data_IF_534973510181
#
_entry.id   IF_534973510181
#
_cell.length_a   1.000
_cell.length_b   1.000
_cell.length_c   1.000
_cell.angle_alpha   90.00
_cell.angle_beta   90.00
_cell.angle_gamma   90.00
#
_symmetry.space_group_name_H-M   'P 1'
#
loop_
_entity.id
_entity.type
_entity.pdbx_description
1 polymer ?
#
# COMPACT_ATOMS: atom_id res chain seq x y z
N UNK A 1 -13.22 2.80 -3.39
CA UNK A 1 -12.07 3.83 -3.28
C UNK A 1 -12.76 5.47 -3.28
N UNK A 2 -11.55 5.80 -1.99
CA UNK A 2 -11.55 7.51 -2.19
C UNK A 2 -10.28 8.27 -3.21
N UNK A 3 -10.92 9.46 -3.72
CA UNK A 3 -9.65 10.26 -4.73
C UNK A 3 -8.22 10.39 -3.81
N UNK A 4 -7.40 10.84 -3.69
CA UNK A 4 -6.38 11.36 -3.09
C UNK A 4 -6.67 13.11 -2.42
N UNK A 5 -7.56 13.57 -3.43
CA UNK A 5 -8.13 14.97 -2.63
C UNK A 5 -8.78 14.79 -1.55
N UNK A 6 -9.35 13.63 -1.19
CA UNK A 6 -9.96 13.24 -0.27
C UNK A 6 -9.30 12.80 1.04
N UNK A 7 -8.75 11.82 0.58
CA UNK A 7 -6.95 11.54 1.51
C UNK A 7 -6.95 12.20 2.28
N UNK A 8 -6.75 13.20 1.98
CA UNK A 8 -5.31 14.44 2.32
C UNK A 8 -6.54 15.12 3.59
N UNK A 9 -7.57 15.15 3.59
CA UNK A 9 -8.22 16.07 4.43
C UNK A 9 -8.95 15.14 5.41
N UNK A 10 -8.29 13.54 5.35
CA UNK A 10 -8.24 12.96 6.51
C UNK A 10 -7.49 12.67 7.98
N UNK A 11 -7.99 12.54 9.09
CA UNK A 11 -7.11 12.60 9.73
C UNK A 11 -6.26 11.40 10.02
N UNK A 12 -5.02 11.37 10.79
CA UNK A 12 -3.96 10.04 10.69
C UNK A 12 -4.30 9.28 11.33
N UNK A 13 -5.85 9.06 11.84
CA UNK A 13 -6.01 7.74 12.96
C UNK A 13 -7.06 7.36 11.52
N UNK A 14 -7.59 8.21 10.97
CA UNK A 14 -8.47 7.67 9.76
C UNK A 14 -7.64 6.69 8.26
N UNK A 15 -6.28 7.72 8.40
CA UNK A 15 -5.48 6.95 7.04
C UNK A 15 -4.95 5.98 7.68
N UNK A 16 -5.05 5.81 9.43
CA UNK A 16 -4.14 4.17 9.06
C UNK A 16 -5.17 3.41 8.79
N UNK A 17 -6.29 3.61 9.49
CA UNK A 17 -7.97 2.96 9.08
C UNK A 17 -7.77 1.91 7.69
N UNK A 18 -7.60 3.54 6.58
CA UNK A 18 -7.62 3.35 5.19
C UNK A 18 -6.36 2.35 4.76
N UNK A 19 -5.45 2.56 5.47
CA UNK A 19 -4.44 1.32 5.33
C UNK A 19 -4.68 0.07 5.97
N UNK A 20 -4.90 0.00 7.03
CA UNK A 20 -5.42 -1.67 7.06
C UNK A 20 -6.36 -2.20 6.13
N UNK A 21 -7.16 -1.44 6.54
CA UNK A 21 -8.52 -1.91 4.98
C UNK A 21 -7.77 -2.06 3.45
N UNK A 22 -6.88 -1.31 3.10
CA UNK A 22 -6.17 -1.24 1.65
C UNK A 22 -5.68 -2.92 1.57
N UNK A 23 -4.61 -3.12 3.10
CA UNK A 23 -4.02 -4.46 2.78
C UNK A 23 -4.63 -5.92 2.90
N UNK A 24 -6.14 -5.32 3.57
CA UNK A 24 -6.60 -6.59 3.93
C UNK A 24 -7.71 -6.92 2.45
N UNK A 25 -7.69 -5.92 1.64
CA UNK A 25 -8.38 -5.54 0.36
C UNK A 25 -7.44 -6.33 -0.68
N UNK A 26 -6.00 -6.00 -0.80
CA UNK A 26 -4.81 -6.55 -1.56
C UNK A 26 -4.60 -7.90 -1.36
N UNK A 27 -4.36 -8.55 0.11
CA UNK A 27 -4.46 -9.47 0.13
C UNK A 27 -5.82 -10.81 -0.44
N UNK A 28 -7.01 -10.12 0.07
CA UNK A 28 -7.77 -10.83 -0.72
C UNK A 28 -8.04 -11.12 -1.95
N UNK A 29 -7.34 -9.75 -2.81
CA UNK A 29 -7.56 -9.76 -4.43
C UNK A 29 -5.94 -10.48 -5.01
N UNK A 30 -5.59 -11.28 -4.36
CA UNK A 30 -4.44 -12.28 -4.63
C UNK A 30 -4.30 -12.39 -6.20
N UNK A 31 -5.57 -12.95 -6.44
CA UNK A 31 -5.53 -13.30 -7.70
C UNK A 31 -5.09 -12.38 -8.97
N UNK A 32 -5.01 -11.17 -8.57
CA UNK A 32 -5.35 -9.81 -9.29
C UNK A 32 -3.11 -9.58 -9.75
N UNK A 33 -2.31 -10.37 -8.75
CA UNK A 33 -1.37 -10.22 -8.90
C UNK A 33 -0.11 -9.02 -8.89
N UNK A 34 -0.41 -7.98 -8.42
CA UNK A 34 -0.12 -6.20 -8.77
C UNK A 34 1.22 -6.13 -7.61
N UNK A 35 1.09 -6.43 -6.95
CA UNK A 35 2.23 -6.80 -5.77
C UNK A 35 3.23 -7.67 -5.90
N UNK A 36 4.45 -7.34 -5.83
CA UNK A 36 5.50 -8.52 -5.68
C UNK A 36 5.36 -9.40 -4.64
N UNK A 37 4.70 -8.91 -3.44
CA UNK A 37 4.78 -9.54 -2.35
C UNK A 37 3.99 -10.56 -2.33
N UNK A 38 2.67 -10.05 -3.01
CA UNK A 38 1.31 -11.48 -3.08
C UNK A 38 2.10 -12.46 -3.99
N UNK A 39 2.71 -12.15 -5.11
CA UNK A 39 3.45 -13.50 -5.51
C UNK A 39 4.99 -14.32 -4.80
N UNK A 40 5.17 -13.26 -4.17
CA UNK A 40 6.20 -13.58 -3.15
C UNK A 40 5.91 -14.12 -1.65
N UNK A 41 4.64 -14.47 -1.74
CA UNK A 41 3.66 -14.84 -0.33
C UNK A 41 4.33 -13.85 0.88
N UNK A 42 5.13 -12.64 1.00
CA UNK A 42 5.67 -11.97 1.47
C UNK A 42 4.10 -10.46 2.31
N UNK A 43 4.34 -10.46 3.43
CA UNK A 43 3.92 -9.43 4.07
C UNK A 43 4.43 -7.84 3.09
N UNK A 44 3.10 -7.17 2.72
CA UNK A 44 3.32 -5.57 2.52
C UNK A 44 4.51 -4.79 2.40
N UNK A 45 5.40 -4.57 2.18
CA UNK A 45 6.44 -3.04 2.36
C UNK A 45 5.79 -2.10 2.65
N UNK A 46 6.22 -1.38 3.74
CA UNK A 46 5.16 -0.59 4.42
C UNK A 46 6.22 0.53 5.19
N UNK A 47 6.72 1.91 4.28
CA UNK A 47 7.17 3.32 4.66
C UNK A 47 6.66 4.21 4.85
N UNK A 48 6.77 4.98 6.14
CA UNK A 48 6.19 6.58 6.81
C UNK A 48 4.54 6.00 6.63
N UNK A 49 4.27 7.40 7.26
CA UNK A 49 3.17 7.76 7.96
C UNK A 49 2.40 8.63 7.12
N UNK A 50 0.93 8.33 6.32
CA UNK A 50 0.34 9.47 5.78
C UNK A 50 -0.56 8.41 4.55
N UNK A 51 -0.88 9.42 3.46
CA UNK A 51 -1.80 8.48 2.50
C UNK A 51 -1.26 7.25 2.17
N UNK A 52 -1.48 6.40 1.84
CA UNK A 52 -1.19 5.26 1.35
C UNK A 52 -0.81 5.12 -0.53
N UNK A 53 0.18 5.28 -0.95
CA UNK A 53 0.12 4.73 -2.34
C UNK A 53 1.37 3.93 -2.41
N UNK A 54 0.83 3.43 -3.80
CA UNK A 54 1.63 2.04 -4.05
C UNK A 54 2.93 2.52 -5.01
N UNK A 55 3.51 2.05 -5.08
CA UNK A 55 4.89 2.17 -5.84
C UNK A 55 5.49 1.25 -6.62
N UNK A 56 5.53 1.72 -8.28
CA UNK A 56 6.20 0.30 -9.03
C UNK A 56 7.48 -0.05 -8.94
N UNK A 57 7.75 -1.74 -8.70
CA UNK A 57 8.99 -2.46 -8.14
C UNK A 57 10.35 -1.37 -8.39
N UNK A 58 10.11 -1.12 -9.94
CA UNK A 58 11.25 -0.85 -10.63
C UNK A 58 11.51 0.63 -10.39
N UNK A 59 10.69 1.55 -9.31
CA UNK A 59 11.00 2.76 -8.96
C UNK A 59 12.36 2.45 -7.52
N UNK A 60 13.10 3.25 -7.52
CA UNK A 60 14.06 2.58 -5.85
C UNK A 60 13.77 3.65 -5.16
N UNK A 61 12.99 2.81 -4.26
CA UNK A 61 12.91 3.77 -2.84
C UNK A 61 14.25 3.76 -1.75
N UNK A 62 14.52 4.25 -1.01
CA UNK A 62 15.43 4.16 -0.35
C UNK A 62 15.55 3.32 0.94
N UNK A 63 15.64 2.35 1.60
CA UNK A 63 15.86 1.22 2.05
C UNK A 63 14.70 -0.34 1.74
N UNK A 64 14.39 -0.12 0.56
CA UNK A 64 13.56 -0.94 -0.03
C UNK A 64 14.55 -2.04 -1.22
N UNK A 65 14.41 -3.05 -1.46
CA UNK A 65 15.00 -3.95 -2.52
C UNK A 65 13.82 -3.62 -3.25
N UNK A 66 14.49 -3.32 -4.57
CA UNK A 66 13.63 -3.70 -6.04
C UNK A 66 14.46 -4.75 -6.77
N UNK A 67 12.97 -5.42 -7.78
CA UNK A 67 13.24 -6.75 -8.08
C UNK A 67 13.47 -6.44 -9.88
#
# INVERSE_FOLDING_TARGET
MITLKQALKLSAGEVAELRNELEKKIFADRELGAYVEQLANLPLDKLGAGVPIAIKDNIQVKGWSVT
#
